data_IF_724013494420
#
_entry.id   IF_724013494420
#
_cell.length_a   1.000
_cell.length_b   1.000
_cell.length_c   1.000
_cell.angle_alpha   90.00
_cell.angle_beta   90.00
_cell.angle_gamma   90.00
#
_symmetry.space_group_name_H-M   'P 1'
#
loop_
_entity.id
_entity.type
_entity.pdbx_description
1 polymer ?
#
# COMPACT_ATOMS: atom_id res chain seq x y z
N UNK A 1 -27.64 25.83 -0.29
CA UNK A 1 -27.39 25.51 -1.06
C UNK A 1 -25.71 24.81 -0.38
N UNK A 2 -25.94 23.39 -0.33
CA UNK A 2 -24.39 22.90 -0.09
C UNK A 2 -23.30 22.87 -0.99
N UNK A 3 -22.62 23.25 -0.65
CA UNK A 3 -21.12 23.37 -1.62
C UNK A 3 -21.06 21.70 -1.75
N UNK A 4 -21.52 20.39 -2.92
CA UNK A 4 -21.04 19.63 -3.59
C UNK A 4 -19.45 19.55 -2.47
N UNK A 5 -19.62 18.36 -1.30
CA UNK A 5 -17.89 17.98 -1.04
C UNK A 5 -17.61 17.34 -2.28
N UNK A 6 -16.09 17.59 -2.28
CA UNK A 6 -15.42 17.34 -3.39
C UNK A 6 -14.42 16.31 -2.83
N UNK A 7 -15.27 15.02 -3.10
CA UNK A 7 -14.72 13.97 -2.78
C UNK A 7 -13.00 13.42 -3.10
N UNK A 8 -12.19 13.89 -3.00
CA UNK A 8 -10.97 13.36 -3.47
C UNK A 8 -10.61 12.19 -2.91
N UNK A 9 -10.64 11.57 -3.78
CA UNK A 9 -10.31 9.92 -3.53
C UNK A 9 -8.48 9.96 -3.24
N UNK A 10 -8.17 9.76 -2.23
CA UNK A 10 -7.19 9.88 -1.85
C UNK A 10 -6.52 7.90 -1.60
N UNK A 11 -5.21 8.07 -2.36
CA UNK A 11 -4.54 7.12 -2.51
C UNK A 11 -3.50 6.84 -1.27
N UNK A 12 -3.50 6.19 -0.10
CA UNK A 12 -2.36 5.90 0.77
C UNK A 12 -1.32 4.73 0.64
N UNK A 13 -0.41 4.93 0.54
CA UNK A 13 1.18 4.11 0.33
C UNK A 13 1.47 4.14 1.16
N UNK A 14 1.75 2.98 1.84
CA UNK A 14 2.83 2.90 3.11
C UNK A 14 4.03 2.00 2.80
N UNK A 15 5.32 2.66 3.05
CA UNK A 15 6.76 1.98 2.82
C UNK A 15 7.35 1.79 4.53
N UNK A 16 7.77 0.82 4.36
CA UNK A 16 8.08 0.49 5.75
C UNK A 16 10.05 0.98 5.49
N UNK A 17 10.44 0.87 6.62
CA UNK A 17 11.91 1.24 7.05
C UNK A 17 13.08 0.54 7.03
N UNK A 18 14.28 0.36 7.19
CA UNK A 18 15.42 -0.56 7.00
C UNK A 18 15.39 -1.90 8.14
N UNK A 19 14.78 -3.04 7.26
CA UNK A 19 15.23 -4.12 7.92
C UNK A 19 16.44 -4.78 8.29
N UNK A 20 17.14 -4.70 8.74
CA UNK A 20 19.18 -5.32 8.57
C UNK A 20 18.62 -6.84 9.27
N UNK A 21 18.40 -6.77 10.30
CA UNK A 21 17.94 -8.04 10.76
C UNK A 21 17.11 -9.37 9.66
N UNK A 22 16.58 -8.86 8.73
CA UNK A 22 15.93 -9.70 7.65
C UNK A 22 14.58 -10.41 8.29
N UNK A 23 13.85 -9.58 9.02
CA UNK A 23 12.90 -10.12 9.72
C UNK A 23 11.80 -10.01 8.55
N UNK A 24 10.89 -11.64 8.55
CA UNK A 24 10.04 -11.95 7.53
C UNK A 24 8.63 -10.78 8.09
N UNK A 25 7.93 -10.59 7.76
CA UNK A 25 7.05 -9.73 7.02
C UNK A 25 7.08 -8.36 7.80
N UNK A 26 8.35 -7.89 7.79
CA UNK A 26 8.42 -6.44 8.47
C UNK A 26 7.52 -5.21 7.41
N UNK A 27 7.23 -5.49 6.25
CA UNK A 27 6.57 -4.52 5.60
C UNK A 27 5.14 -4.20 6.64
N UNK A 28 4.47 -5.59 7.19
CA UNK A 28 3.83 -5.37 8.33
C UNK A 28 3.50 -5.35 9.32
N UNK A 29 4.64 -5.74 9.97
CA UNK A 29 5.32 -5.49 11.72
C UNK A 29 5.17 -4.24 11.51
N UNK A 30 5.92 -3.43 10.42
CA UNK A 30 6.07 -2.10 10.66
C UNK A 30 5.02 -1.10 11.00
N UNK A 31 4.36 -1.46 10.79
CA UNK A 31 2.46 -0.90 10.38
C UNK A 31 1.86 -1.49 11.18
N UNK A 32 1.86 -2.47 12.00
CA UNK A 32 1.24 -3.09 12.76
C UNK A 32 1.68 -2.51 14.27
N UNK A 33 0.12 -2.51 15.25
CA UNK A 33 0.25 -2.32 16.46
C UNK A 33 -0.48 -3.12 16.97
N UNK A 34 -0.04 -3.81 18.13
CA UNK A 34 -0.98 -4.85 18.80
C UNK A 34 -1.69 -5.77 18.19
N UNK A 35 -1.41 -6.24 16.86
CA UNK A 35 -1.76 -7.25 16.28
C UNK A 35 -2.93 -6.94 15.21
N UNK A 36 -3.09 -5.33 15.38
CA UNK A 36 -3.88 -4.57 14.04
C UNK A 36 -2.84 -3.60 12.84
N UNK A 37 -3.17 -3.98 12.54
CA UNK A 37 -2.70 -3.21 10.93
C UNK A 37 -2.94 -1.90 10.54
N UNK A 38 -2.34 -0.98 10.77
CA UNK A 38 -3.21 0.08 10.21
C UNK A 38 -3.52 0.38 9.14
N UNK A 39 -2.75 0.01 7.96
CA UNK A 39 -4.34 0.81 6.87
C UNK A 39 -5.09 -0.12 6.60
N UNK A 40 -5.73 -1.50 7.58
CA UNK A 40 -6.85 -2.29 7.14
C UNK A 40 -7.33 -2.01 8.76
N UNK A 41 -6.96 -1.83 9.79
CA UNK A 41 -7.79 -2.01 10.41
C UNK A 41 -8.56 -0.34 11.58
N UNK A 42 -7.79 0.17 10.93
CA UNK A 42 -7.83 1.75 11.54
C UNK A 42 -8.02 3.11 10.22
N UNK A 43 -7.56 2.88 8.95
CA UNK A 43 -7.68 4.07 8.28
C UNK A 43 -8.67 3.99 7.50
N UNK A 44 -9.44 2.66 7.20
CA UNK A 44 -10.99 2.78 6.50
C UNK A 44 -11.85 3.29 7.31
N UNK A 45 -11.57 3.56 8.94
CA UNK A 45 -12.36 4.52 10.13
C UNK A 45 -12.56 5.66 9.75
N UNK A 46 -11.63 6.11 9.20
CA UNK A 46 -11.61 7.77 8.64
C UNK A 46 -11.71 8.32 7.32
N UNK A 47 -10.79 7.00 6.41
CA UNK A 47 -10.94 7.34 4.83
C UNK A 47 -11.51 6.23 4.47
N UNK A 48 -12.79 5.76 4.63
CA UNK A 48 -13.75 4.21 3.69
C UNK A 48 -13.70 4.26 2.11
N UNK A 49 -13.04 5.30 1.47
CA UNK A 49 -12.56 5.03 0.39
C UNK A 49 -11.39 5.00 -0.21
N UNK A 50 -10.45 5.22 0.91
CA UNK A 50 -9.02 5.34 0.38
C UNK A 50 -8.18 4.07 -0.42
N UNK A 51 -7.50 4.17 -1.26
CA UNK A 51 -7.59 2.91 -1.83
C UNK A 51 -5.64 3.02 -1.22
N UNK A 52 -5.36 1.82 -0.33
CA UNK A 52 -4.19 1.38 0.07
C UNK A 52 -3.74 0.53 -0.67
N UNK A 53 -2.10 0.81 -0.48
CA UNK A 53 -1.06 -0.48 -0.64
C UNK A 53 0.41 -0.10 0.33
N UNK A 54 0.15 -1.74 0.60
CA UNK A 54 1.68 -1.91 1.73
C UNK A 54 2.88 -1.95 0.30
N UNK A 55 3.57 -1.27 0.40
CA UNK A 55 4.81 -1.67 -0.42
C UNK A 55 6.16 -2.33 0.72
N UNK A 56 6.37 -3.77 0.30
CA UNK A 56 7.07 -4.14 0.59
C UNK A 56 8.15 -4.34 -0.14
N UNK A 57 9.70 -4.25 0.36
CA UNK A 57 10.74 -4.26 -0.62
C UNK A 57 11.75 -4.94 0.44
N UNK A 58 12.58 -5.08 0.06
CA UNK A 58 14.12 -5.86 0.77
C UNK A 58 14.68 -4.81 1.18
N UNK A 59 15.19 -4.39 2.16
CA UNK A 59 16.20 -3.53 2.88
C UNK A 59 17.10 -3.60 3.63
N UNK A 60 17.06 -4.54 3.40
CA UNK A 60 18.55 -4.95 3.76
C UNK A 60 19.56 -4.47 2.18
N UNK A 61 19.33 -4.65 1.54
CA UNK A 61 20.10 -3.94 -0.19
C UNK A 61 20.09 -2.35 -0.46
N UNK A 62 19.00 -1.76 0.61
CA UNK A 62 19.10 -0.54 0.43
C UNK A 62 19.95 0.23 1.70
N UNK A 63 20.62 -0.92 2.84
CA UNK A 63 21.90 -0.49 3.92
C UNK A 63 22.90 -0.41 3.59
N UNK A 64 23.34 -1.63 2.15
CA UNK A 64 24.38 -1.85 1.38
C UNK A 64 24.63 -1.19 0.52
N UNK A 65 23.68 -0.69 -0.81
CA UNK A 65 23.55 0.00 -1.74
C UNK A 65 24.10 1.51 -0.94
N UNK A 66 24.92 2.11 -2.46
CA UNK A 66 24.74 3.02 -3.20
C UNK A 66 23.64 3.97 -3.35
N UNK A 67 23.59 5.33 -4.07
CA UNK A 67 22.35 6.08 -4.63
C UNK A 67 21.47 4.91 -5.39
N UNK A 68 22.15 3.72 -6.33
CA UNK A 68 21.71 3.26 -7.38
C UNK A 68 20.82 1.70 -6.78
N UNK A 69 20.95 1.59 -5.60
CA UNK A 69 19.74 0.54 -4.57
C UNK A 69 18.94 0.97 -4.48
N UNK A 70 19.09 2.79 -3.98
CA UNK A 70 17.77 3.22 -3.59
C UNK A 70 16.74 3.60 -5.02
N UNK A 71 17.86 4.03 -6.14
CA UNK A 71 16.44 3.90 -7.31
C UNK A 71 16.03 2.71 -8.10
N UNK A 72 16.59 1.71 -7.92
CA UNK A 72 16.31 0.39 -7.97
C UNK A 72 14.87 0.26 -7.23
N UNK A 73 14.61 -0.19 -6.06
CA UNK A 73 13.44 0.18 -5.27
C UNK A 73 12.61 1.28 -5.28
N UNK A 74 13.00 2.90 -5.83
CA UNK A 74 12.26 3.42 -5.84
C UNK A 74 11.58 3.34 -7.67
N UNK A 75 12.09 2.10 -8.20
CA UNK A 75 11.32 1.79 -9.81
C UNK A 75 10.50 0.94 -9.24
N UNK A 76 10.61 -0.24 -8.59
CA UNK A 76 10.10 -1.15 -7.91
C UNK A 76 8.31 -0.73 -7.70
N UNK A 77 8.68 0.31 -6.82
CA UNK A 77 7.67 1.28 -6.09
C UNK A 77 6.77 1.48 -7.43
N UNK A 78 7.26 2.09 -8.19
CA UNK A 78 6.18 3.14 -9.45
C UNK A 78 5.81 1.77 -10.27
N UNK A 79 6.62 0.65 -10.48
CA UNK A 79 5.86 -0.42 -11.26
C UNK A 79 4.53 -1.44 -10.44
N UNK A 80 4.77 -1.28 -9.18
CA UNK A 80 4.02 -2.06 -8.37
C UNK A 80 2.90 -1.10 -8.28
N UNK A 81 2.69 0.33 -7.88
CA UNK A 81 2.04 1.30 -8.10
C UNK A 81 1.35 1.06 -9.49
N UNK A 82 1.44 1.04 -10.27
CA UNK A 82 1.29 1.05 -11.75
C UNK A 82 0.23 -0.38 -11.87
N UNK A 83 1.12 -1.34 -11.61
CA UNK A 83 -0.08 -2.60 -11.54
C UNK A 83 -1.16 -2.64 -10.56
N UNK A 84 -1.35 -2.32 -9.47
CA UNK A 84 -2.46 -1.58 -8.48
C UNK A 84 -3.57 -0.91 -9.09
N UNK A 85 -2.44 0.38 -10.02
CA UNK A 85 -3.73 0.77 -10.20
C UNK A 85 -4.78 0.34 -11.66
N UNK A 86 -3.86 -0.63 -12.00
CA UNK A 86 -4.76 -1.33 -13.52
C UNK A 86 -5.73 -2.49 -13.04
N UNK A 87 -5.13 -3.31 -11.89
CA UNK A 87 -6.24 -3.91 -11.14
C UNK A 87 -7.13 -3.78 -10.72
N UNK A 88 -7.23 -2.66 -9.98
CA UNK A 88 -8.83 -1.73 -9.54
C UNK A 88 -9.65 -1.18 -10.84
N UNK A 89 -8.92 -0.55 -11.95
CA UNK A 89 -9.22 -0.75 -12.92
C UNK A 89 -9.97 -1.78 -13.67
N UNK A 90 -9.62 -3.01 -13.80
CA UNK A 90 -10.14 -3.68 -14.34
C UNK A 90 -11.49 -4.46 -13.67
N UNK A 91 -11.10 -4.90 -12.49
CA UNK A 91 -11.95 -5.39 -11.93
C UNK A 91 -13.55 -3.95 -11.63
N UNK A 92 -12.68 -2.95 -11.60
CA UNK A 92 -14.35 -1.96 -12.02
C UNK A 92 -15.18 -1.80 -13.09
N UNK A 93 -14.61 -2.35 -14.39
CA UNK A 93 -15.09 -3.33 -15.46
C UNK A 93 -15.80 -4.04 -15.83
N UNK A 94 -15.55 -5.03 -15.03
CA UNK A 94 -16.03 -6.34 -15.05
C UNK A 94 -16.96 -6.68 -13.82
N UNK A 95 -17.53 -5.93 -12.53
CA UNK A 95 -18.34 -5.97 -11.96
C UNK A 95 -19.57 -4.92 -11.57
N UNK A 96 -20.71 -4.98 -11.75
CA UNK A 96 -21.90 -4.36 -10.55
C UNK A 96 -22.10 -5.50 -9.65
N UNK A 97 -22.34 -4.92 -8.54
CA UNK A 97 -22.27 -6.01 -7.41
C UNK A 97 -21.73 -7.05 -6.99
N UNK A 98 -20.62 -6.99 -6.92
CA UNK A 98 -19.94 -8.31 -5.82
C UNK A 98 -18.31 -7.46 -5.48
N UNK A 99 -18.73 -6.83 -3.95
CA UNK A 99 -17.43 -6.70 -3.39
C UNK A 99 -17.07 -7.78 -2.57
N UNK A 100 -15.94 -8.47 -3.67
CA UNK A 100 -14.92 -9.75 -3.34
C UNK A 100 -14.07 -8.91 -2.27
N UNK A 101 -13.91 -8.71 -0.94
CA UNK A 101 -12.45 -8.30 -0.62
C UNK A 101 -11.40 -9.63 -0.69
N UNK A 102 -10.84 -9.75 -1.64
CA UNK A 102 -9.69 -11.12 -1.87
C UNK A 102 -8.32 -9.89 -1.72
N UNK A 103 -8.38 -9.80 -0.24
CA UNK A 103 -6.92 -9.71 -0.19
C UNK A 103 -6.65 -10.27 1.43
N UNK A 104 -6.26 -11.54 1.57
CA UNK A 104 -5.86 -12.22 2.64
C UNK A 104 -4.03 -12.59 2.11
N UNK A 105 -3.27 -11.82 3.01
CA UNK A 105 -2.11 -12.81 3.50
C UNK A 105 -1.38 -13.53 2.39
#
# INVERSE_FOLDING_TARGET
>A
MSAAAQYYYVSVVAVHGLNPKNKVNHAERTWESNGKLWLEDFLPNKLPRARTMLFGYKSNVSIESSSAGVREQAQNLLIQLGLERKTFACASETCGNEISNSWSA
#
